data_IF_853218777823
#
_entry.id   IF_853218777823
#
_cell.length_a   1.000
_cell.length_b   1.000
_cell.length_c   1.000
_cell.angle_alpha   90.00
_cell.angle_beta   90.00
_cell.angle_gamma   90.00
#
_symmetry.space_group_name_H-M   'P 1'
#
loop_
_entity.id
_entity.type
_entity.pdbx_description
1 polymer ?
#
# COMPACT_ATOMS: atom_id res chain seq x y z
N UNK A 1 -0.61 11.73 -34.70
CA UNK A 1 -0.34 10.50 -33.55
C UNK A 1 -1.54 9.70 -33.61
N UNK A 2 -1.99 8.99 -34.92
CA UNK A 2 -3.02 7.76 -34.98
C UNK A 2 -2.50 6.70 -35.27
N UNK A 3 -3.13 5.71 -33.91
CA UNK A 3 -2.87 4.49 -33.88
C UNK A 3 -2.25 3.98 -32.87
N UNK A 4 -1.99 4.16 -31.92
CA UNK A 4 -1.67 3.44 -30.89
C UNK A 4 -2.78 2.29 -30.33
N UNK A 5 -2.36 0.95 -30.37
CA UNK A 5 -3.36 -0.06 -30.09
C UNK A 5 -4.01 0.49 -28.75
N UNK A 6 -5.20 0.21 -27.91
CA UNK A 6 -5.88 0.26 -27.10
C UNK A 6 -4.64 -0.54 -25.89
N UNK A 7 -3.80 -0.03 -24.94
CA UNK A 7 -2.97 -0.60 -23.88
C UNK A 7 -3.82 -1.49 -23.38
N UNK A 8 -3.90 -2.62 -23.04
CA UNK A 8 -4.50 -3.41 -22.56
C UNK A 8 -4.33 -3.06 -20.78
N UNK A 9 -5.48 -2.26 -19.84
CA UNK A 9 -5.54 -2.12 -18.56
C UNK A 9 -4.59 -2.94 -18.11
N UNK A 10 -4.04 -4.36 -18.08
CA UNK A 10 -3.36 -5.20 -17.25
C UNK A 10 -2.25 -5.38 -17.04
N UNK A 11 -1.40 -4.25 -18.41
CA UNK A 11 -0.27 -3.96 -18.79
C UNK A 11 -0.18 -2.86 -18.08
N UNK A 12 0.43 -2.99 -16.89
CA UNK A 12 0.70 -1.40 -15.72
C UNK A 12 1.72 -1.26 -16.23
N UNK A 13 2.46 0.12 -15.84
CA UNK A 13 3.60 0.56 -16.03
C UNK A 13 4.01 1.14 -14.28
N UNK A 14 4.60 0.30 -13.75
CA UNK A 14 5.09 0.77 -12.24
C UNK A 14 5.58 2.02 -12.30
N UNK A 15 6.69 1.80 -13.03
CA UNK A 15 7.40 3.92 -13.00
C UNK A 15 6.96 4.75 -13.51
N UNK A 16 5.35 4.85 -13.92
CA UNK A 16 4.75 5.82 -13.85
C UNK A 16 5.08 7.15 -13.61
N UNK A 17 5.25 7.46 -12.24
CA UNK A 17 5.05 8.67 -11.49
C UNK A 17 7.18 9.03 -11.41
N UNK A 18 7.76 8.06 -11.76
CA UNK A 18 9.45 8.09 -11.96
C UNK A 18 9.41 8.78 -13.56
N UNK A 19 8.35 8.91 -14.03
CA UNK A 19 9.16 9.18 -15.85
C UNK A 19 8.33 10.36 -15.88
N UNK A 20 7.04 10.89 -15.15
CA UNK A 20 6.63 12.36 -15.08
C UNK A 20 6.90 13.52 -14.19
N UNK A 21 7.62 12.90 -13.29
CA UNK A 21 8.25 13.70 -11.77
C UNK A 21 10.07 13.18 -12.84
N UNK A 22 10.76 14.27 -13.47
CA UNK A 22 12.05 14.38 -13.91
C UNK A 22 12.79 14.64 -12.35
N UNK A 23 14.54 13.47 -12.45
CA UNK A 23 15.09 13.31 -11.59
C UNK A 23 14.64 14.04 -10.11
N UNK A 24 14.02 13.22 -9.52
CA UNK A 24 13.27 13.61 -8.35
C UNK A 24 14.82 13.78 -6.63
N UNK A 25 16.18 12.87 -7.75
CA UNK A 25 16.74 12.93 -6.47
C UNK A 25 18.11 13.97 -7.32
N UNK A 26 18.42 15.16 -6.20
CA UNK A 26 19.08 16.13 -6.58
C UNK A 26 20.80 15.93 -5.67
N UNK A 27 21.80 16.90 -6.28
CA UNK A 27 23.15 16.45 -5.41
C UNK A 27 23.00 16.69 -4.19
N UNK A 28 23.09 15.83 -3.08
CA UNK A 28 23.19 15.83 -1.87
C UNK A 28 24.03 17.25 -0.88
N UNK A 29 25.00 17.08 -1.34
CA UNK A 29 25.71 19.25 -1.56
C UNK A 29 24.51 19.71 -1.44
N UNK A 30 23.43 20.19 -2.18
CA UNK A 30 22.57 20.95 -2.64
C UNK A 30 21.44 20.80 -1.29
N UNK A 31 21.59 19.91 -0.53
CA UNK A 31 20.48 19.74 0.40
C UNK A 31 20.58 20.78 1.64
N UNK A 32 19.56 21.46 2.30
CA UNK A 32 19.72 22.55 3.40
C UNK A 32 20.05 21.18 4.99
N UNK A 33 20.15 20.00 4.40
CA UNK A 33 20.32 19.27 5.39
C UNK A 33 21.95 18.63 5.64
N UNK A 34 22.88 18.82 4.48
CA UNK A 34 24.25 18.69 4.37
C UNK A 34 25.34 18.74 5.68
N UNK A 35 24.77 19.38 6.38
CA UNK A 35 25.75 20.16 7.30
C UNK A 35 25.75 19.52 8.65
N UNK A 36 23.94 18.82 9.10
CA UNK A 36 23.67 18.29 10.51
C UNK A 36 24.96 16.60 11.05
N UNK A 37 25.69 17.29 11.33
CA UNK A 37 26.87 16.15 12.07
C UNK A 37 25.84 14.78 12.28
N UNK A 38 27.01 13.81 12.38
CA UNK A 38 25.92 12.41 12.71
C UNK A 38 24.95 12.53 13.87
N UNK A 39 23.79 12.15 13.11
CA UNK A 39 22.51 12.22 13.86
C UNK A 39 22.07 10.85 14.05
N UNK A 40 21.01 10.79 15.07
CA UNK A 40 20.89 9.34 15.92
C UNK A 40 19.98 8.42 15.21
N UNK A 41 20.14 7.65 15.26
CA UNK A 41 19.12 6.34 14.28
C UNK A 41 17.91 5.64 14.93
N UNK A 42 16.90 6.18 14.07
CA UNK A 42 15.43 5.71 14.27
C UNK A 42 15.40 4.23 13.48
N UNK A 43 15.45 2.82 14.32
CA UNK A 43 14.91 1.78 13.08
C UNK A 43 15.54 1.35 12.49
N UNK A 44 15.67 0.17 11.54
CA UNK A 44 15.75 0.06 10.34
C UNK A 44 15.15 -0.01 9.71
N UNK A 45 15.20 0.65 8.07
CA UNK A 45 14.16 0.56 7.45
C UNK A 45 14.46 -0.93 6.63
N UNK A 46 13.78 -1.76 6.09
CA UNK A 46 13.95 -2.57 5.33
C UNK A 46 14.73 -2.59 4.14
N UNK A 47 14.91 -1.32 3.82
CA UNK A 47 15.15 -1.04 2.66
C UNK A 47 17.03 -0.15 2.81
N UNK A 48 17.28 0.15 3.96
CA UNK A 48 18.25 1.06 4.59
C UNK A 48 18.29 1.66 6.18
N UNK A 49 18.52 2.44 5.84
CA UNK A 49 18.50 3.25 7.77
C UNK A 49 17.89 4.54 7.53
N UNK A 50 17.00 4.92 8.45
CA UNK A 50 16.37 5.86 9.04
C UNK A 50 17.00 7.01 9.73
N UNK A 51 17.50 7.91 9.41
CA UNK A 51 18.00 9.46 9.87
C UNK A 51 17.21 10.25 10.55
N UNK A 52 17.63 10.92 11.87
CA UNK A 52 17.03 12.05 12.07
C UNK A 52 18.05 13.30 11.59
N UNK A 53 17.35 14.26 11.37
CA UNK A 53 18.13 15.33 10.80
C UNK A 53 17.70 16.89 11.10
N UNK A 54 18.15 17.55 11.96
CA UNK A 54 18.60 18.87 12.48
C UNK A 54 18.70 19.55 11.11
N UNK A 55 17.57 21.01 11.47
CA UNK A 55 17.53 21.66 10.38
C UNK A 55 18.40 22.97 10.57
N UNK A 56 19.05 23.37 9.59
CA UNK A 56 19.89 24.93 10.10
C UNK A 56 19.13 26.03 10.52
N UNK A 57 18.97 26.56 11.38
CA UNK A 57 18.61 28.30 11.45
C UNK A 57 19.50 28.89 10.60
N UNK A 58 19.22 29.52 9.56
CA UNK A 58 19.61 30.32 8.73
C UNK A 58 19.67 31.70 9.09
N UNK A 59 21.00 31.95 10.20
CA UNK A 59 21.36 33.35 11.35
C UNK A 59 20.96 34.52 10.95
N UNK A 60 19.81 34.91 11.87
CA UNK A 60 19.91 36.60 11.69
C UNK A 60 20.13 36.79 13.26
N UNK A 61 21.28 37.20 13.90
CA UNK A 61 21.36 38.06 15.29
C UNK A 61 19.99 38.20 15.73
N UNK A 62 19.97 38.01 17.47
CA UNK A 62 19.61 38.14 18.22
C UNK A 62 18.51 38.22 18.83
N UNK A 63 17.78 37.32 18.99
CA UNK A 63 16.99 37.41 20.55
C UNK A 63 16.55 35.94 20.98
N UNK A 64 16.66 35.45 22.45
CA UNK A 64 16.71 33.93 23.03
C UNK A 64 15.08 33.72 22.70
N UNK A 65 15.28 32.77 22.52
CA UNK A 65 14.53 31.45 22.08
C UNK A 65 14.93 29.89 21.69
N UNK A 66 15.81 29.56 22.27
CA UNK A 66 16.45 27.95 21.97
C UNK A 66 15.23 27.33 22.64
N UNK A 67 14.20 27.17 21.87
CA UNK A 67 13.69 25.82 22.68
C UNK A 67 14.59 24.96 23.52
N UNK A 68 14.25 23.83 24.67
CA UNK A 68 14.95 23.89 25.55
C UNK A 68 14.92 22.10 24.74
N UNK A 69 14.15 21.75 23.85
CA UNK A 69 13.97 20.40 23.20
C UNK A 69 14.83 20.20 21.57
N UNK A 70 15.51 19.55 21.65
CA UNK A 70 16.49 19.40 20.32
C UNK A 70 15.09 18.92 19.82
N UNK A 71 14.60 20.08 19.01
CA UNK A 71 13.43 19.70 17.69
C UNK A 71 14.03 19.00 16.27
N UNK A 72 14.18 17.55 16.16
CA UNK A 72 14.43 17.56 14.67
C UNK A 72 13.49 17.85 13.98
N UNK A 73 13.37 18.55 12.67
CA UNK A 73 12.71 19.05 11.68
C UNK A 73 12.51 18.29 10.67
N UNK A 74 13.75 17.00 10.66
CA UNK A 74 13.02 16.46 9.38
C UNK A 74 13.71 14.37 9.64
N UNK A 75 13.11 13.54 8.82
CA UNK A 75 13.50 12.17 8.49
C UNK A 75 14.20 11.88 7.28
N UNK A 76 15.23 11.80 7.22
CA UNK A 76 15.73 10.82 6.21
C UNK A 76 15.94 9.27 6.24
N UNK A 77 14.93 8.53 4.68
CA UNK A 77 15.68 7.21 4.51
C UNK A 77 16.61 7.84 3.50
N UNK A 78 17.38 6.21 4.37
CA UNK A 78 19.08 6.73 3.57
C UNK A 78 18.97 4.91 2.81
N UNK A 79 19.09 4.99 1.39
CA UNK A 79 19.56 3.44 0.43
C UNK A 79 20.52 3.17 0.07
N UNK A 80 21.64 1.97 -0.66
CA UNK A 80 22.32 2.43 -0.97
C UNK A 80 22.10 2.86 -2.44
N UNK A 81 23.00 3.41 -3.36
CA UNK A 81 22.47 3.07 -4.84
C UNK A 81 22.38 2.26 -5.65
N UNK A 82 22.92 1.06 -5.64
CA UNK A 82 23.38 0.05 -5.87
C UNK A 82 21.84 -0.72 -5.83
N UNK A 83 21.12 -0.44 -4.63
CA UNK A 83 19.88 -1.15 -4.22
C UNK A 83 18.70 -0.24 -5.03
N UNK A 84 19.00 1.24 -5.44
CA UNK A 84 17.78 1.89 -6.15
C UNK A 84 18.46 1.59 -7.49
N UNK A 85 19.69 1.36 -8.26
CA UNK A 85 20.15 0.90 -9.49
C UNK A 85 19.25 -0.14 -9.98
N UNK A 86 19.49 -1.27 -9.11
CA UNK A 86 18.63 -2.93 -9.03
C UNK A 86 17.02 -2.13 -9.38
N UNK A 87 16.70 -1.81 -8.94
CA UNK A 87 14.99 -1.59 -8.95
C UNK A 87 14.74 -0.80 -10.33
N UNK A 88 15.62 0.02 -10.95
CA UNK A 88 15.69 0.83 -12.35
C UNK A 88 15.65 -0.45 -12.97
N UNK A 89 16.60 -1.24 -13.05
CA UNK A 89 16.91 -2.30 -14.05
C UNK A 89 15.68 -3.43 -14.08
N UNK A 90 14.96 -3.27 -13.54
CA UNK A 90 13.62 -4.34 -13.46
C UNK A 90 12.49 -4.14 -14.52
N UNK A 91 12.03 -5.18 -15.09
CA UNK A 91 10.46 -5.27 -15.59
C UNK A 91 9.64 -4.18 -15.24
N UNK A 92 9.26 -2.80 -16.01
CA UNK A 92 8.05 -2.08 -15.77
C UNK A 92 6.82 -2.41 -15.54
N UNK A 93 6.91 -3.43 -17.05
CA UNK A 93 5.13 -4.33 -16.57
C UNK A 93 4.86 -4.99 -15.26
N UNK A 94 4.13 -4.35 -14.69
CA UNK A 94 3.92 -5.85 -13.54
C UNK A 94 3.06 -6.91 -13.74
N UNK A 95 2.21 -6.71 -14.78
CA UNK A 95 1.65 -8.56 -15.33
C UNK A 95 2.87 -9.20 -16.09
N UNK A 96 3.97 -8.73 -16.63
CA UNK A 96 4.89 -9.36 -16.93
C UNK A 96 5.77 -9.82 -15.87
N UNK A 97 5.97 -9.03 -15.36
CA UNK A 97 7.14 -9.49 -14.01
C UNK A 97 6.28 -10.19 -13.38
N UNK A 98 4.64 -10.14 -13.17
CA UNK A 98 4.36 -11.06 -11.91
C UNK A 98 4.24 -12.97 -12.69
N UNK A 99 4.33 -12.89 -14.03
CA UNK A 99 4.23 -13.88 -14.74
C UNK A 99 5.59 -14.75 -15.44
N UNK A 100 6.63 -13.88 -14.57
CA UNK A 100 8.01 -14.42 -15.13
C UNK A 100 8.67 -15.25 -13.39
N UNK A 101 8.56 -16.31 -13.38
CA UNK A 101 9.53 -16.74 -12.29
C UNK A 101 10.54 -16.95 -11.87
N UNK A 102 11.18 -16.28 -10.57
CA UNK A 102 12.17 -15.46 -10.53
C UNK A 102 12.39 -14.29 -9.92
N UNK A 103 11.50 -13.32 -10.87
CA UNK A 103 11.53 -11.93 -10.73
C UNK A 103 10.15 -11.49 -9.64
N UNK A 104 10.39 -11.70 -8.00
CA UNK A 104 9.68 -10.85 -7.77
C UNK A 104 10.19 -9.33 -7.42
N UNK A 105 8.85 -8.22 -7.76
CA UNK A 105 8.85 -6.71 -7.98
C UNK A 105 9.64 -7.03 -6.05
N UNK A 106 10.35 -5.92 -6.20
CA UNK A 106 10.43 -5.18 -4.81
C UNK A 106 9.36 -4.96 -4.12
N UNK A 107 8.70 -4.84 -2.90
CA UNK A 107 7.77 -4.37 -2.38
C UNK A 107 7.92 -3.09 -2.38
N UNK A 108 9.15 -2.50 -1.73
CA UNK A 108 9.51 -1.07 -1.79
C UNK A 108 10.13 -0.32 -2.89
N UNK A 109 10.00 0.72 -3.40
CA UNK A 109 10.87 1.21 -4.53
C UNK A 109 11.36 2.56 -3.76
N UNK A 110 12.41 3.14 -3.24
CA UNK A 110 12.69 4.85 -2.99
C UNK A 110 12.44 5.65 -3.84
N UNK A 111 12.40 5.18 -5.27
CA UNK A 111 12.31 6.26 -6.94
C UNK A 111 10.92 6.29 -6.55
N UNK A 112 10.33 5.20 -6.79
CA UNK A 112 8.62 5.37 -6.16
C UNK A 112 8.16 6.47 -5.48
N UNK A 113 8.96 6.06 -4.37
CA UNK A 113 8.28 7.07 -3.10
C UNK A 113 8.33 8.14 -3.31
N UNK A 114 9.68 8.41 -3.65
CA UNK A 114 10.13 10.32 -3.72
C UNK A 114 9.32 10.63 -4.88
N UNK A 115 9.27 9.99 -6.30
CA UNK A 115 8.46 11.04 -7.22
C UNK A 115 6.82 10.57 -7.07
N UNK A 116 5.76 10.05 -6.14
CA UNK A 116 4.75 10.03 -5.67
C UNK A 116 4.74 11.07 -5.18
N UNK A 117 6.02 11.34 -3.79
CA UNK A 117 5.97 12.26 -2.68
C UNK A 117 5.73 13.98 -3.70
N UNK A 118 6.96 13.58 -4.39
CA UNK A 118 7.09 14.96 -5.57
C UNK A 118 5.74 15.30 -5.98
N UNK A 119 5.02 13.81 -6.94
CA UNK A 119 4.13 14.46 -7.79
C UNK A 119 2.77 15.33 -7.25
N UNK A 120 2.82 14.17 -5.63
CA UNK A 120 1.62 15.22 -4.88
C UNK A 120 1.30 16.28 -4.41
N UNK A 121 3.41 16.97 -4.48
CA UNK A 121 3.22 18.53 -4.29
C UNK A 121 3.25 19.49 -5.10
N UNK A 122 3.11 18.97 -6.24
CA UNK A 122 3.74 20.15 -7.13
C UNK A 122 1.91 21.44 -7.53
N UNK A 123 2.73 21.97 -7.37
CA UNK A 123 2.09 23.64 -6.97
C UNK A 123 0.88 23.96 -7.60
N UNK A 124 -0.09 23.34 -7.75
CA UNK A 124 -1.81 24.11 -8.33
C UNK A 124 -2.68 22.87 -7.15
N UNK A 125 -2.19 22.03 -6.52
CA UNK A 125 -2.79 21.15 -5.64
C UNK A 125 -3.07 21.41 -4.50
N UNK A 126 -3.91 21.65 -3.51
CA UNK A 126 -4.29 21.50 -2.20
C UNK A 126 -3.59 20.37 -1.38
N UNK A 127 -2.47 20.55 -0.59
CA UNK A 127 -1.83 19.73 0.32
C UNK A 127 -2.98 18.94 1.08
N UNK A 128 -2.60 17.78 1.33
CA UNK A 128 -3.20 17.03 2.43
C UNK A 128 -2.63 17.04 3.89
N UNK A 129 -3.22 17.50 4.76
CA UNK A 129 -2.28 17.28 6.18
C UNK A 129 -2.12 15.58 6.88
N UNK A 130 -2.60 14.91 5.90
CA UNK A 130 -2.98 13.49 6.30
C UNK A 130 -2.14 12.51 5.48
N UNK A 131 -0.97 13.43 4.55
CA UNK A 131 -0.02 12.50 3.98
C UNK A 131 1.55 13.09 3.86
N UNK A 132 2.53 12.27 4.33
CA UNK A 132 3.68 12.86 4.99
C UNK A 132 4.21 13.87 3.44
N UNK A 133 4.62 14.94 3.93
CA UNK A 133 5.51 15.96 2.70
C UNK A 133 7.22 15.60 2.69
N UNK A 134 7.00 15.12 1.76
CA UNK A 134 8.69 15.34 1.40
C UNK A 134 8.84 16.38 1.08
N UNK A 135 10.17 16.75 1.77
CA UNK A 135 11.02 17.92 1.60
C UNK A 135 12.26 18.04 1.05
N UNK A 136 12.58 17.20 0.51
CA UNK A 136 13.47 16.94 -0.83
C UNK A 136 14.03 15.21 -0.85
N UNK A 137 14.43 15.02 -2.45
CA UNK A 137 15.11 13.44 -2.32
C UNK A 137 16.16 13.76 -3.23
N UNK A 138 17.57 13.77 -2.71
CA UNK A 138 19.03 13.72 -2.73
C UNK A 138 19.76 12.63 -2.93
N UNK A 139 21.01 12.84 -4.07
CA UNK A 139 21.46 11.75 -3.69
C UNK A 139 23.10 11.83 -3.73
N UNK A 140 24.58 11.52 -3.41
CA UNK A 140 25.65 11.44 -3.01
C UNK A 140 26.21 10.32 -3.65
N UNK A 141 27.46 10.10 -3.88
CA UNK A 141 28.28 9.21 -4.66
C UNK A 141 27.52 7.66 -3.84
N UNK A 142 27.23 7.74 -2.75
CA UNK A 142 27.15 6.09 -2.38
C UNK A 142 25.73 5.71 -1.88
N UNK A 143 24.74 6.96 -1.87
CA UNK A 143 23.71 6.62 -0.82
C UNK A 143 22.33 7.77 -1.31
N UNK A 144 21.48 7.23 -2.04
CA UNK A 144 19.45 7.60 -2.01
C UNK A 144 18.93 8.52 -1.29
N UNK A 145 18.43 9.52 -0.50
CA UNK A 145 17.62 10.07 0.38
C UNK A 145 16.96 10.42 -0.05
N UNK A 146 15.45 9.85 1.26
CA UNK A 146 14.42 10.82 0.94
C UNK A 146 13.99 11.30 2.17
N UNK A 147 14.18 13.16 2.25
CA UNK A 147 13.86 13.48 3.69
C UNK A 147 12.52 13.76 3.12
N UNK A 148 11.68 13.67 4.25
CA UNK A 148 10.46 13.82 5.11
C UNK A 148 10.61 14.88 6.18
N UNK A 149 9.22 15.71 6.13
CA UNK A 149 8.57 15.91 7.50
C UNK A 149 9.35 14.85 8.79
N UNK A 150 9.16 15.18 10.18
CA UNK A 150 9.22 14.39 11.31
C UNK A 150 7.80 13.91 11.51
N UNK A 151 7.66 13.01 12.68
CA UNK A 151 6.08 13.19 13.09
C UNK A 151 6.74 12.31 14.20
N UNK A 152 6.43 13.64 15.21
CA UNK A 152 6.93 13.49 16.55
C UNK A 152 6.43 12.52 17.43
N UNK A 153 4.88 12.28 17.14
CA UNK A 153 4.26 11.11 17.75
C UNK A 153 4.23 9.26 16.86
N UNK A 154 5.42 9.31 16.28
CA UNK A 154 5.80 8.08 15.61
C UNK A 154 5.02 7.33 15.10
N UNK A 155 4.69 5.98 14.93
CA UNK A 155 3.83 4.68 14.55
C UNK A 155 2.81 4.69 15.16
N UNK A 156 1.59 4.82 14.79
CA UNK A 156 0.96 4.70 15.11
C UNK A 156 -0.22 2.82 15.51
N UNK A 157 0.86 1.91 15.06
CA UNK A 157 0.91 0.73 15.18
C UNK A 157 1.75 0.54 16.73
N UNK A 158 2.85 1.05 16.75
CA UNK A 158 3.24 1.42 17.95
C UNK A 158 2.71 1.78 19.74
N UNK A 159 1.79 2.92 19.05
CA UNK A 159 1.05 3.68 19.79
C UNK A 159 -0.02 2.71 20.80
N UNK A 160 -0.48 1.67 19.41
CA UNK A 160 -1.86 0.71 19.56
C UNK A 160 -0.85 -0.28 20.37
N UNK A 161 0.15 -1.00 20.20
CA UNK A 161 0.83 -1.89 20.85
C UNK A 161 0.92 -2.08 22.02
N UNK A 162 2.11 -0.63 22.57
CA UNK A 162 2.69 -0.40 23.49
C UNK A 162 2.07 0.52 24.64
N UNK A 163 1.21 1.21 23.77
CA UNK A 163 0.51 2.88 24.39
C UNK A 163 -0.19 2.45 25.37
N UNK A 164 -1.19 3.35 25.99
CA UNK A 164 -2.04 3.30 26.66
C UNK A 164 -3.53 3.48 25.84
N UNK A 165 -4.48 2.27 25.72
CA UNK A 165 -5.80 2.43 24.86
C UNK A 165 -6.11 3.49 24.32
N UNK A 166 -6.20 3.81 23.17
CA UNK A 166 -7.11 4.74 22.52
C UNK A 166 -8.64 4.91 22.92
N UNK A 167 -8.66 5.99 22.98
CA UNK A 167 -10.02 6.43 23.46
C UNK A 167 -11.21 6.34 21.83
N UNK A 168 -12.00 6.19 22.28
CA UNK A 168 -13.07 6.07 21.17
C UNK A 168 -13.35 7.28 20.43
N UNK A 169 -13.41 8.18 20.88
CA UNK A 169 -12.94 9.79 19.96
C UNK A 169 -11.97 9.70 18.90
N UNK A 170 -10.42 9.11 19.96
CA UNK A 170 -9.19 9.16 18.81
C UNK A 170 -9.47 7.78 17.78
N UNK A 171 -9.88 7.17 17.78
CA UNK A 171 -10.45 5.71 17.02
C UNK A 171 -10.99 6.20 15.66
N UNK A 172 -12.38 7.10 16.17
CA UNK A 172 -12.80 7.85 15.40
C UNK A 172 -11.92 8.47 14.46
N UNK A 173 -11.38 9.60 14.90
CA UNK A 173 -10.70 10.76 14.35
C UNK A 173 -9.40 9.94 13.68
N UNK A 174 -8.72 8.49 14.00
CA UNK A 174 -7.24 8.30 13.54
C UNK A 174 -8.19 7.60 12.25
N UNK A 175 -9.09 7.05 11.98
CA UNK A 175 -9.81 6.38 10.88
C UNK A 175 -10.58 7.41 10.00
N UNK A 176 -10.80 8.38 10.45
CA UNK A 176 -11.45 9.58 9.26
C UNK A 176 -10.41 10.39 8.61
N UNK A 177 -9.15 10.72 9.03
CA UNK A 177 -8.40 11.25 9.06
C UNK A 177 -7.70 10.15 7.81
N UNK A 178 -7.48 9.21 8.14
CA UNK A 178 -7.32 8.03 7.16
C UNK A 178 -7.94 8.03 6.18
N UNK A 179 -9.23 8.31 6.02
CA UNK A 179 -9.66 8.01 5.14
C UNK A 179 -10.07 9.19 3.77
N UNK A 180 -9.32 10.65 4.57
CA UNK A 180 -9.11 11.44 3.90
C UNK A 180 -8.26 11.46 3.22
N UNK A 181 -7.19 11.08 3.87
CA UNK A 181 -5.35 10.47 3.54
C UNK A 181 -6.17 10.09 1.89
N UNK A 182 -6.45 8.79 1.95
CA UNK A 182 -6.96 7.75 0.89
C UNK A 182 -8.04 8.67 -0.26
N UNK A 183 -8.94 9.15 0.14
CA UNK A 183 -9.62 9.97 -0.91
C UNK A 183 -8.60 11.45 -1.75
N UNK A 184 -7.80 11.81 -0.81
CA UNK A 184 -6.99 12.84 -1.48
C UNK A 184 -5.89 11.86 -2.41
N UNK A 185 -5.36 10.71 -2.27
CA UNK A 185 -4.87 10.18 -3.23
C UNK A 185 -5.43 9.42 -4.39
N UNK A 186 -6.50 9.33 -4.20
CA UNK A 186 -7.64 8.44 -4.80
C UNK A 186 -8.48 9.38 -5.61
N UNK A 187 -8.24 11.23 -5.32
CA UNK A 187 -8.42 12.39 -6.06
C UNK A 187 -7.79 12.62 -7.17
N UNK A 188 -6.11 12.06 -6.55
CA UNK A 188 -4.79 12.10 -7.65
C UNK A 188 -4.63 11.27 -8.50
N UNK A 189 -5.47 10.14 -8.87
CA UNK A 189 -5.12 9.31 -9.17
C UNK A 189 -4.03 8.06 -8.77
N UNK A 190 -3.56 8.54 -7.31
CA UNK A 190 -2.57 6.83 -6.59
C UNK A 190 -3.23 6.02 -5.87
N UNK A 191 -2.96 5.12 -6.03
CA UNK A 191 -3.24 4.14 -5.25
C UNK A 191 -2.37 3.80 -4.25
N UNK A 192 -2.47 3.70 -3.20
CA UNK A 192 -1.07 3.32 -2.21
C UNK A 192 -0.53 1.54 -1.94
N UNK A 193 -1.66 0.60 -1.45
CA UNK A 193 -1.11 -0.77 -1.85
C UNK A 193 -0.67 -1.18 -0.46
N UNK A 194 -0.06 -0.27 -0.16
CA UNK A 194 0.64 -0.60 1.51
C UNK A 194 0.02 -0.11 3.13
N UNK A 195 -1.60 0.36 2.95
CA UNK A 195 -2.27 0.93 4.03
C UNK A 195 -2.07 -0.28 5.29
N UNK A 196 -0.93 0.28 6.11
CA UNK A 196 -0.96 -0.69 7.46
C UNK A 196 -0.65 0.10 8.88
N UNK A 197 -1.23 0.24 10.47
CA UNK A 197 -0.66 1.20 11.28
C UNK A 197 0.57 0.98 11.43
N UNK A 198 1.55 0.43 10.52
CA UNK A 198 2.96 0.75 10.64
C UNK A 198 3.37 1.91 9.81
N UNK A 199 2.54 1.96 8.67
CA UNK A 199 2.48 3.12 7.38
C UNK A 199 1.71 4.54 7.77
N UNK A 200 1.32 4.48 9.64
CA UNK A 200 0.44 6.05 9.83
C UNK A 200 1.16 6.19 10.70
N UNK A 201 1.76 7.44 10.78
CA UNK A 201 2.43 8.82 12.17
C UNK A 201 1.45 9.55 12.13
N UNK A 202 2.27 9.32 13.88
CA UNK A 202 1.38 10.69 14.74
C UNK A 202 2.33 11.71 14.42
N UNK A 203 1.36 13.16 14.07
CA UNK A 203 1.63 14.61 14.22
C UNK A 203 0.83 15.78 14.81
N UNK A 204 0.90 16.22 16.05
CA UNK A 204 0.30 16.68 17.02
C UNK A 204 -1.12 15.56 17.20
N UNK A 205 -1.25 14.74 17.50
CA UNK A 205 -2.43 13.66 17.47
C UNK A 205 -3.11 13.34 16.46
N UNK A 206 -2.67 13.85 15.08
CA UNK A 206 -3.71 13.25 13.63
C UNK A 206 -2.64 12.11 12.96
N UNK A 207 -3.46 11.81 12.40
CA UNK A 207 -2.05 10.75 11.38
C UNK A 207 -1.87 11.39 10.42
N UNK A 208 -0.80 10.57 9.88
CA UNK A 208 -0.32 11.00 8.67
C UNK A 208 0.31 9.51 8.01
N UNK A 209 -0.20 9.62 6.85
CA UNK A 209 -0.48 8.50 6.01
C UNK A 209 1.17 8.50 5.31
N UNK A 210 2.37 7.56 5.20
CA UNK A 210 3.78 7.32 4.84
C UNK A 210 3.73 6.29 4.22
N UNK A 211 5.10 6.29 3.33
CA UNK A 211 5.70 4.75 2.59
C UNK A 211 4.59 4.61 1.36
N UNK A 212 5.31 5.84 0.40
CA UNK A 212 4.89 5.22 -0.91
C UNK A 212 5.89 4.49 -1.89
N UNK A 213 6.28 3.60 -1.51
CA UNK A 213 7.42 2.41 -2.41
C UNK A 213 6.48 1.48 -3.00
N UNK A 214 5.10 1.23 -2.62
CA UNK A 214 4.46 0.76 -3.42
C UNK A 214 3.11 1.38 -4.58
N UNK A 215 2.96 2.39 -4.50
CA UNK A 215 2.06 3.19 -4.81
C UNK A 215 2.41 3.27 -6.74
N UNK A 216 0.97 3.36 -7.18
CA UNK A 216 0.74 2.88 -8.77
C UNK A 216 -0.42 4.41 -8.86
N UNK A 217 -0.68 3.95 -10.26
CA UNK A 217 -1.52 5.10 -10.54
C UNK A 217 -2.97 4.51 -11.12
N UNK A 218 -4.28 5.07 -10.30
CA UNK A 218 -5.11 3.81 -10.44
C UNK A 218 -6.23 3.81 -11.63
N UNK A 219 -5.58 5.01 -13.00
CA UNK A 219 -6.60 5.42 -14.16
C UNK A 219 -5.93 5.12 -15.08
N UNK A 220 -5.69 5.07 -16.54
CA UNK A 220 -4.87 5.39 -17.08
C UNK A 220 -5.22 7.02 -17.92
N UNK A 221 -4.61 7.18 -19.16
CA UNK A 221 -4.68 8.84 -19.59
C UNK A 221 -6.34 8.53 -20.29
N UNK A 222 -6.58 7.76 -20.45
CA UNK A 222 -7.85 7.57 -21.00
C UNK A 222 -9.19 7.15 -20.07
N UNK A 223 -9.01 7.67 -18.56
CA UNK A 223 -9.41 7.22 -17.56
C UNK A 223 -10.43 5.69 -16.98
N UNK A 224 -9.69 4.78 -17.80
CA UNK A 224 -9.87 3.59 -17.51
C UNK A 224 -8.96 3.06 -16.33
N UNK A 225 -10.14 2.06 -15.68
CA UNK A 225 -9.29 1.92 -14.28
C UNK A 225 -7.84 0.76 -14.35
N UNK A 226 -6.89 0.69 -13.91
CA UNK A 226 -5.97 -0.26 -14.25
C UNK A 226 -5.70 -1.32 -13.63
N UNK A 227 -5.17 -2.47 -13.96
CA UNK A 227 -5.49 -3.73 -13.17
C UNK A 227 -3.79 -4.00 -12.88
N UNK A 228 -3.39 -4.53 -11.62
CA UNK A 228 -2.34 -4.72 -10.84
C UNK A 228 -2.46 -6.29 -10.24
N UNK A 229 -1.14 -6.70 -10.41
CA UNK A 229 -0.95 -8.58 -10.14
C UNK A 229 -0.21 -8.56 -8.92
N UNK A 230 0.29 -7.79 -8.56
CA UNK A 230 1.66 -8.36 -7.23
C UNK A 230 0.96 -8.29 -6.35
N UNK A 231 1.05 -9.26 -5.20
CA UNK A 231 0.72 -9.36 -3.60
C UNK A 231 1.57 -8.40 -2.90
N UNK A 232 0.86 -7.23 -3.03
CA UNK A 232 1.44 -6.04 -2.52
C UNK A 232 0.75 -5.83 -1.00
N UNK A 233 1.85 -4.99 0.33
CA UNK A 233 1.35 -4.98 1.34
C UNK A 233 1.30 -6.27 2.38
N UNK A 234 0.89 -5.53 3.43
CA UNK A 234 1.50 -6.50 4.42
C UNK A 234 -0.31 -7.67 4.73
N UNK A 235 0.19 -8.70 4.89
CA UNK A 235 -1.01 -9.82 4.52
C UNK A 235 -1.79 -10.07 5.30
N UNK A 236 -2.08 -9.49 6.48
CA UNK A 236 -3.56 -8.97 6.96
C UNK A 236 -3.97 -8.26 6.30
N UNK A 237 -3.85 -7.04 5.54
CA UNK A 237 -4.02 -5.77 5.63
C UNK A 237 -4.55 -6.13 4.31
N UNK A 238 -4.16 -6.95 3.21
CA UNK A 238 -4.31 -7.12 1.61
C UNK A 238 -5.90 -7.47 1.75
N UNK A 239 -6.16 -6.99 0.53
CA UNK A 239 -7.85 -7.91 0.20
C UNK A 239 -7.85 -9.13 -0.63
N UNK A 240 -9.13 -9.38 -0.50
CA UNK A 240 -8.93 -11.25 -1.34
C UNK A 240 -8.53 -11.18 -2.69
N UNK A 241 -8.70 -10.26 -3.53
CA UNK A 241 -8.63 -9.89 -4.67
C UNK A 241 -7.36 -9.89 -5.24
N UNK A 242 -6.33 -9.55 -4.35
CA UNK A 242 -4.91 -9.02 -4.94
C UNK A 242 -4.49 -10.45 -4.74
N UNK A 243 -4.53 -11.85 -4.14
CA UNK A 243 -4.17 -13.38 -4.54
C UNK A 243 -4.55 -13.45 -5.63
N UNK A 244 -3.55 -12.56 -6.84
CA UNK A 244 -3.83 -13.40 -8.31
C UNK A 244 -2.83 -14.21 -8.61
N UNK A 245 -3.42 -15.31 -9.74
CA UNK A 245 -2.44 -16.55 -9.83
C UNK A 245 -1.69 -16.18 -10.78
N UNK A 246 -0.56 -16.80 -10.83
CA UNK A 246 1.04 -16.83 -11.69
C UNK A 246 1.13 -16.95 -12.62
N UNK A 247 -0.37 -18.64 -13.38
CA UNK A 247 -0.20 -19.05 -14.40
C UNK A 247 -0.84 -17.83 -15.66
N UNK A 248 -0.24 -18.26 -16.51
CA UNK A 248 -0.97 -17.40 -17.77
C UNK A 248 -2.50 -17.35 -17.80
N UNK A 249 -3.18 -18.87 -17.36
CA UNK A 249 -4.19 -19.39 -17.35
C UNK A 249 -4.55 -20.31 -16.50
N UNK A 250 -5.71 -20.20 -15.65
CA UNK A 250 -6.09 -20.79 -14.77
C UNK A 250 -7.54 -21.85 -15.51
N UNK A 251 -7.41 -23.16 -15.16
CA UNK A 251 -8.94 -24.04 -14.95
C UNK A 251 -9.54 -23.62 -13.62
N UNK A 252 -10.89 -22.87 -14.72
CA UNK A 252 -11.92 -22.29 -13.95
C UNK A 252 -13.30 -22.74 -14.31
N UNK A 253 -14.74 -23.42 -13.46
CA UNK A 253 -15.86 -23.03 -13.76
C UNK A 253 -16.32 -21.70 -14.22
N UNK A 254 -16.70 -21.58 -15.78
CA UNK A 254 -17.70 -20.64 -15.80
C UNK A 254 -18.82 -19.71 -15.24
N UNK A 255 -18.90 -19.13 -14.33
CA UNK A 255 -20.35 -18.86 -13.52
C UNK A 255 -21.04 -18.81 -14.33
N UNK A 256 -22.30 -19.36 -13.91
CA UNK A 256 -23.82 -19.40 -14.14
C UNK A 256 -24.03 -18.20 -14.80
N UNK A 257 -23.76 -17.06 -14.24
CA UNK A 257 -24.04 -15.81 -14.26
C UNK A 257 -23.31 -14.96 -14.95
N UNK A 258 -22.21 -15.33 -15.69
CA UNK A 258 -21.28 -14.62 -16.38
C UNK A 258 -21.64 -14.55 -17.81
N UNK A 259 -21.07 -13.51 -18.48
CA UNK A 259 -21.14 -13.34 -20.07
C UNK A 259 -19.81 -13.44 -20.55
N UNK A 260 -19.75 -14.64 -21.54
CA UNK A 260 -18.65 -15.23 -22.20
C UNK A 260 -17.72 -13.60 -22.39
N UNK A 261 -16.27 -13.43 -22.70
CA UNK A 261 -15.70 -12.74 -22.91
C UNK A 261 -15.46 -11.38 -22.22
N UNK A 262 -16.49 -11.32 -20.59
CA UNK A 262 -16.33 -10.66 -20.01
C UNK A 262 -15.11 -10.89 -18.78
N UNK A 263 -15.15 -9.98 -17.49
CA UNK A 263 -14.03 -10.22 -16.49
C UNK A 263 -15.40 -10.99 -15.67
N UNK A 264 -14.84 -11.77 -14.97
CA UNK A 264 -15.31 -12.76 -13.83
C UNK A 264 -14.81 -13.01 -12.33
N UNK A 265 -15.74 -12.95 -11.61
CA UNK A 265 -15.49 -13.38 -10.36
C UNK A 265 -15.33 -14.83 -10.33
N UNK A 266 -14.20 -15.58 -9.57
CA UNK A 266 -13.94 -16.99 -9.51
C UNK A 266 -13.03 -17.55 -8.52
N UNK A 267 -13.68 -18.66 -7.83
CA UNK A 267 -12.74 -19.47 -7.11
C UNK A 267 -11.59 -20.28 -7.60
N UNK A 268 -9.81 -20.05 -7.29
CA UNK A 268 -9.11 -20.54 -7.62
C UNK A 268 -8.33 -21.28 -6.80
N UNK A 269 -7.55 -22.01 -6.37
CA UNK A 269 -7.16 -22.46 -5.30
C UNK A 269 -7.15 -21.42 -3.86
N UNK A 270 -8.80 -21.87 -3.20
CA UNK A 270 -9.20 -21.26 -2.16
C UNK A 270 -8.95 -19.99 -2.68
N UNK A 271 -8.60 -18.88 -2.96
CA UNK A 271 -8.76 -17.75 -3.49
C UNK A 271 -10.12 -17.16 -4.48
N UNK A 272 -10.32 -16.16 -4.09
CA UNK A 272 -11.30 -15.22 -4.88
C UNK A 272 -10.40 -14.73 -5.82
N UNK A 273 -10.41 -15.01 -7.23
CA UNK A 273 -9.83 -13.65 -7.96
C UNK A 273 -10.61 -13.44 -9.80
N UNK A 274 -10.07 -12.32 -10.02
CA UNK A 274 -11.20 -11.73 -10.82
C UNK A 274 -10.04 -12.99 -12.08
N UNK A 275 -10.93 -13.09 -13.47
CA UNK A 275 -10.48 -13.49 -14.21
C UNK A 275 -11.05 -13.37 -15.87
N UNK A 276 -10.23 -12.67 -16.15
CA UNK A 276 -11.06 -12.66 -18.06
C UNK A 276 -10.95 -14.07 -18.22
N UNK A 277 -13.20 -14.28 -18.87
CA UNK A 277 -13.57 -15.29 -19.39
C UNK A 277 -12.94 -15.49 -21.09
N UNK A 278 -13.21 -16.44 -21.78
CA UNK A 278 -12.78 -16.59 -22.96
C UNK A 278 -14.07 -16.48 -23.62
N UNK A 279 -14.30 -15.51 -24.99
CA UNK A 279 -15.27 -15.54 -25.55
C UNK A 279 -16.36 -16.46 -25.83
N UNK A 280 -15.81 -17.80 -25.84
CA UNK A 280 -16.57 -19.12 -26.36
C UNK A 280 -16.83 -20.05 -25.15
N UNK A 281 -16.73 -19.18 -23.84
CA UNK A 281 -17.03 -20.16 -22.32
C UNK A 281 -18.64 -20.34 -22.22
N UNK A 282 -18.47 -21.40 -21.51
CA UNK A 282 -20.18 -21.87 -21.58
C UNK A 282 -20.33 -21.75 -20.21
N UNK A 283 -21.32 -20.97 -19.34
CA UNK A 283 -21.45 -20.97 -18.23
C UNK A 283 -21.90 -22.31 -17.43
N UNK A 284 -21.52 -22.65 -16.42
CA UNK A 284 -21.38 -23.57 -15.45
C UNK A 284 -20.16 -24.70 -16.36
N UNK A 285 -19.74 -24.53 -16.87
CA UNK A 285 -18.77 -25.62 -18.13
C UNK A 285 -17.15 -25.20 -17.29
N UNK A 286 -16.52 -26.03 -17.27
CA UNK A 286 -14.76 -25.28 -17.10
C UNK A 286 -14.53 -24.91 -18.43
N UNK A 287 -13.77 -23.83 -17.95
CA UNK A 287 -12.91 -23.29 -19.24
C UNK A 287 -11.34 -22.60 -18.71
N UNK A 288 -10.39 -22.75 -19.99
CA UNK A 288 -9.09 -21.94 -19.47
C UNK A 288 -9.57 -20.05 -19.41
N UNK A 289 -9.22 -19.57 -18.18
CA UNK A 289 -9.74 -17.94 -18.55
C UNK A 289 -7.80 -17.48 -17.92
N UNK A 290 -8.10 -16.50 -18.26
CA UNK A 290 -6.65 -15.04 -17.74
C UNK A 290 -6.72 -14.82 -16.67
N UNK A 291 -5.84 -14.66 -15.38
CA UNK A 291 -5.91 -13.90 -14.54
C UNK A 291 -6.47 -12.34 -15.06
N UNK A 292 -6.73 -11.48 -14.13
CA UNK A 292 -7.84 -10.26 -14.68
C UNK A 292 -6.68 -9.05 -13.63
N UNK A 293 -5.91 -10.01 -12.84
CA UNK A 293 -5.37 -8.62 -11.63
C UNK A 293 -6.69 -7.95 -10.86
N UNK A 294 -6.40 -7.08 -10.68
CA UNK A 294 -6.89 -6.49 -9.11
C UNK A 294 -7.17 -4.90 -9.28
N UNK A 295 -8.11 -4.10 -8.89
CA UNK A 295 -8.12 -2.40 -8.78
C UNK A 295 -7.25 -2.15 -7.35
N UNK A 296 -6.81 -1.42 -7.56
CA UNK A 296 -5.75 -0.64 -6.29
C UNK A 296 -6.93 0.06 -5.16
N UNK A 297 -7.55 0.67 -6.05
CA UNK A 297 -8.26 1.88 -4.94
C UNK A 297 -9.60 1.19 -4.01
N UNK A 298 -10.38 -0.21 -4.88
CA UNK A 298 -10.95 -0.75 -3.25
C UNK A 298 -9.86 -1.69 -2.55
N UNK A 299 -8.74 -2.57 -3.03
CA UNK A 299 -7.97 -2.80 -2.25
C UNK A 299 -7.63 -1.55 -0.90
N UNK A 300 -7.06 -0.19 -1.67
CA UNK A 300 -7.07 0.38 -0.33
C UNK A 300 -7.76 0.84 1.17
N UNK A 301 -9.31 0.48 0.20
CA UNK A 301 -10.39 0.54 0.77
C UNK A 301 -10.42 -0.19 2.27
N UNK A 302 -9.96 -1.68 1.61
CA UNK A 302 -10.17 -2.83 2.14
C UNK A 302 -9.68 -2.60 3.94
N UNK A 303 -8.03 -2.30 3.16
CA UNK A 303 -6.99 -2.35 3.93
C UNK A 303 -7.59 -1.11 4.82
N UNK A 304 -7.89 0.25 4.89
CA UNK A 304 -8.96 1.01 5.89
C UNK A 304 -9.37 0.46 6.62
N UNK A 305 -10.25 -0.41 6.31
CA UNK A 305 -11.38 -1.43 7.20
C UNK A 305 -10.68 -2.28 7.79
N UNK A 306 -9.57 -2.84 7.72
CA UNK A 306 -8.66 -3.66 8.81
C UNK A 306 -8.02 -3.09 9.47
N UNK A 307 -6.89 -1.71 8.97
CA UNK A 307 -6.76 -1.04 10.01
C UNK A 307 -8.21 -0.35 10.94
N UNK A 308 -9.38 0.08 10.59
CA UNK A 308 -10.15 0.72 11.69
C UNK A 308 -10.46 -0.56 12.79
N UNK A 309 -10.56 -1.73 12.17
CA UNK A 309 -10.75 -2.78 12.88
C UNK A 309 -9.95 -3.01 14.05
N UNK A 310 -8.43 -3.56 13.42
CA UNK A 310 -7.54 -2.78 15.15
C UNK A 310 -6.98 -2.15 15.42
N UNK A 311 -7.59 -0.86 15.36
CA UNK A 311 -7.92 0.03 16.04
C UNK A 311 -9.09 -0.45 17.34
N UNK A 312 -9.53 -0.81 17.02
CA UNK A 312 -10.95 -0.69 17.80
C UNK A 312 -10.73 -2.14 18.64
N UNK A 313 -10.18 -3.51 18.02
CA UNK A 313 -10.43 -4.25 19.02
C UNK A 313 -8.60 -5.05 19.03
N UNK A 314 -7.78 -4.12 19.11
CA UNK A 314 -6.31 -4.17 19.31
C UNK A 314 -5.33 -5.62 18.96
N UNK A 315 -6.38 -6.02 17.94
CA UNK A 315 -5.97 -7.15 16.85
C UNK A 315 -6.45 -7.60 15.88
N UNK A 316 -6.05 -8.00 15.05
CA UNK A 316 -6.16 -7.95 13.36
C UNK A 316 -7.76 -9.00 12.98
N UNK A 317 -8.15 -9.48 12.41
CA UNK A 317 -9.05 -9.97 12.12
C UNK A 317 -9.33 -11.32 11.75
N UNK A 318 -7.93 -11.43 10.86
CA UNK A 318 -7.80 -13.06 10.18
C UNK A 318 -5.86 -12.42 9.93
N UNK A 319 -5.18 -13.55 9.47
CA UNK A 319 -3.63 -13.92 9.23
C UNK A 319 -3.76 -13.34 7.68
N UNK A 320 -5.19 -13.87 7.12
CA UNK A 320 -4.55 -13.57 5.32
C UNK A 320 -6.19 -13.41 5.50
N UNK A 321 -6.29 -12.66 4.29
CA UNK A 321 -8.16 -12.76 3.78
C UNK A 321 -8.01 -13.93 2.30
N UNK A 322 -7.86 -15.25 2.77
CA UNK A 322 -7.87 -16.17 1.86
C UNK A 322 -9.13 -17.06 2.43
N UNK A 323 -9.79 -18.28 2.03
CA UNK A 323 -10.83 -18.85 2.24
C UNK A 323 -10.20 -20.01 2.90
N UNK A 324 -9.21 -20.06 2.70
CA UNK A 324 -8.26 -20.77 3.72
C UNK A 324 -8.12 -20.63 5.08
N UNK A 325 -8.00 -18.97 5.04
CA UNK A 325 -8.06 -18.63 6.84
C UNK A 325 -9.68 -18.70 7.20
N UNK A 326 -9.45 -19.74 8.45
CA UNK A 326 -10.67 -19.88 8.88
C UNK A 326 -11.17 -18.66 9.65
N UNK A 327 -10.67 -17.63 9.71
CA UNK A 327 -11.55 -16.53 10.47
C UNK A 327 -11.86 -15.54 9.25
N UNK A 328 -11.15 -15.41 8.37
CA UNK A 328 -11.74 -14.99 7.19
C UNK A 328 -12.95 -15.51 6.42
N UNK A 329 -12.84 -16.74 6.15
CA UNK A 329 -13.93 -17.58 5.43
C UNK A 329 -15.36 -17.69 6.50
N UNK A 330 -15.02 -17.74 7.78
CA UNK A 330 -16.15 -17.13 9.01
C UNK A 330 -16.71 -15.77 8.77
N UNK A 331 -15.72 -14.67 8.81
CA UNK A 331 -16.52 -13.34 8.26
C UNK A 331 -17.23 -13.01 6.71
N UNK A 332 -16.49 -13.92 6.07
CA UNK A 332 -17.34 -13.82 4.63
C UNK A 332 -18.61 -14.45 4.64
N UNK A 333 -18.72 -15.89 5.14
CA UNK A 333 -20.11 -16.50 5.57
C UNK A 333 -21.40 -15.75 6.72
N UNK A 334 -20.83 -14.83 8.00
CA UNK A 334 -21.46 -14.68 8.91
C UNK A 334 -21.40 -12.55 9.29
N UNK A 335 -20.45 -12.31 8.88
CA UNK A 335 -20.17 -10.75 8.80
C UNK A 335 -19.36 -10.84 9.82
N UNK A 336 -18.37 -9.20 9.98
CA UNK A 336 -17.76 -9.00 10.80
C UNK A 336 -18.65 -8.86 12.49
N UNK A 337 -19.81 -8.53 12.47
CA UNK A 337 -20.56 -8.55 13.72
C UNK A 337 -20.16 -9.04 14.39
N UNK A 338 -20.64 -10.71 13.42
CA UNK A 338 -20.95 -12.45 14.21
C UNK A 338 -19.34 -12.73 14.70
N UNK A 339 -18.41 -12.27 14.17
CA UNK A 339 -17.27 -12.25 14.73
C UNK A 339 -16.87 -11.95 16.33
N UNK A 340 -17.34 -11.23 15.67
CA UNK A 340 -16.94 -9.87 17.34
C UNK A 340 -17.96 -9.91 18.56
N UNK A 341 -19.35 -11.00 18.09
CA UNK A 341 -20.02 -11.44 19.29
C UNK A 341 -19.27 -12.49 19.71
N UNK A 342 -18.47 -14.03 18.86
CA UNK A 342 -18.21 -14.73 19.03
C UNK A 342 -16.65 -14.40 20.15
N UNK A 343 -16.00 -13.69 19.42
CA UNK A 343 -15.03 -13.11 20.52
C UNK A 343 -15.19 -12.38 21.62
N UNK A 344 -16.29 -11.49 22.01
CA UNK A 344 -16.53 -11.59 23.10
C UNK A 344 -17.25 -12.37 24.51
N UNK A 345 -17.94 -13.67 23.38
CA UNK A 345 -18.46 -14.88 24.31
C UNK A 345 -16.88 -16.00 24.57
N UNK A 346 -15.83 -15.56 24.52
CA UNK A 346 -14.90 -16.17 24.39
C UNK A 346 -14.48 -17.24 24.03
N UNK A 347 -15.10 -18.28 22.86
CA UNK A 347 -14.63 -18.94 21.93
C UNK A 347 -14.26 -18.88 20.66
N UNK A 348 -12.90 -19.72 20.76
CA UNK A 348 -12.44 -19.65 19.44
C UNK A 348 -13.29 -20.26 18.10
N UNK A 349 -12.93 -20.01 16.67
CA UNK A 349 -13.38 -20.07 16.01
C UNK A 349 -13.10 -21.50 15.76
N UNK A 350 -14.49 -22.36 15.87
CA UNK A 350 -13.71 -24.05 15.75
C UNK A 350 -13.47 -24.48 14.10
N UNK A 351 -12.13 -24.70 14.18
CA UNK A 351 -11.78 -25.66 12.59
C UNK A 351 -13.11 -25.93 12.10
N UNK A 352 -13.80 -26.11 10.95
CA UNK A 352 -14.82 -26.24 10.34
C UNK A 352 -15.06 -27.54 10.70
N UNK A 353 -16.22 -28.17 11.08
CA UNK A 353 -16.63 -29.49 11.29
C UNK A 353 -16.28 -29.87 9.35
N UNK A 354 -15.96 -31.01 9.50
CA UNK A 354 -15.16 -31.74 8.09
C UNK A 354 -16.85 -31.88 7.11
N UNK A 355 -16.25 -32.23 5.74
CA UNK A 355 -17.31 -32.69 5.03
C UNK A 355 -17.41 -33.64 4.94
N UNK A 356 -18.37 -34.36 5.94
CA UNK A 356 -18.85 -36.06 5.42
C UNK A 356 -20.72 -35.83 5.97
N UNK A 357 -21.36 -36.50 5.02
CA UNK A 357 -22.72 -36.45 5.14
C UNK A 357 -23.99 -35.75 5.24
N UNK A 358 -24.36 -35.54 3.97
CA UNK A 358 -24.78 -36.95 3.32
C UNK A 358 -25.87 -36.18 1.63
N UNK A 359 -25.65 -37.42 0.90
CA UNK A 359 -26.28 -37.58 -0.59
C UNK A 359 -27.37 -38.26 0.48
N UNK A 360 -28.76 -37.95 -0.07
CA UNK A 360 -30.27 -38.72 0.09
C UNK A 360 -30.59 -37.61 1.07
N UNK A 361 -31.48 -36.81 0.10
CA UNK A 361 -33.07 -36.81 -0.09
C UNK A 361 -33.89 -35.55 -0.85
#
# INVERSE_FOLDING_TARGET
WSGAAERDIRDTDVTYFRRIVEEPFRPWASSPFAASGPGHRIAKSVHGEVRLLDAFSSGSSSSSSACPCGSFAAVAKVVPNDMVERSRAREANERRAWLCDGDFPPMEDLRTEAAVLMYLQKSSLERSPYVIQAMGAFQDEAFSYLVTEYCEGGELFARVAYGDPLSEVEKKRCTAQLLQAVQHLHGRNVGHRDISLENILLRDGDCVLMDFGQAVRLRSVEGKQLRYFAEAGKRMYRSPEMYVPRQKEVQVVCPSDAKPGAVAQVSYDKCRCEVLLPPDAVPGQPCAAEPSGYAAAPADIFACGVCAFVLTVGKPPWAVARDADPTFSFVRRHGVSMLLKQWRGGAAPAPGAGEEEGLLA
#
